data_IF_048678803031
#
_entry.id   IF_048678803031
#
_cell.length_a   1.000
_cell.length_b   1.000
_cell.length_c   1.000
_cell.angle_alpha   90.00
_cell.angle_beta   90.00
_cell.angle_gamma   90.00
#
_symmetry.space_group_name_H-M   'P 1'
#
loop_
_entity.id
_entity.type
_entity.pdbx_description
1 polymer ?
#
# COMPACT_ATOMS: atom_id res chain seq x y z
N UNK A 1 5.29 -1.72 -3.90
CA UNK A 1 5.53 -2.15 -2.18
C UNK A 1 4.98 -1.15 -1.11
N UNK A 2 4.77 -1.77 -0.31
CA UNK A 2 3.50 -1.10 0.97
C UNK A 2 2.67 -0.19 0.47
N UNK A 3 1.25 -1.39 -0.64
CA UNK A 3 0.34 -0.53 -0.87
C UNK A 3 -0.63 -1.90 -1.39
N UNK A 4 -2.06 -2.56 -0.82
CA UNK A 4 -2.71 -3.40 -1.33
C UNK A 4 -3.57 -3.72 -0.16
N UNK A 5 -4.25 -4.82 -0.41
CA UNK A 5 -5.27 -5.36 0.17
C UNK A 5 -4.54 -6.02 1.27
N UNK A 6 -5.27 -5.52 2.84
CA UNK A 6 -5.06 -6.12 4.05
C UNK A 6 -5.57 -7.52 4.37
N UNK A 7 -4.72 -8.35 4.66
CA UNK A 7 -5.17 -9.70 5.09
C UNK A 7 -4.50 -10.03 6.07
N UNK A 8 -5.17 -10.72 7.23
CA UNK A 8 -4.66 -10.95 8.81
C UNK A 8 -4.19 -12.58 8.75
N UNK A 9 -3.65 -13.38 9.13
CA UNK A 9 -3.08 -14.74 9.42
C UNK A 9 -3.82 -15.26 10.70
N UNK A 10 -4.44 -15.92 11.01
CA UNK A 10 -5.32 -16.20 12.03
C UNK A 10 -5.37 -18.17 12.09
N UNK A 11 -5.15 -18.73 12.73
CA UNK A 11 -5.12 -20.04 13.04
C UNK A 11 -5.00 -21.33 11.58
N UNK A 12 -3.52 -20.33 10.95
CA UNK A 12 -2.96 -21.09 9.30
C UNK A 12 -3.78 -20.20 8.42
N UNK A 13 -4.75 -19.52 8.36
CA UNK A 13 -5.67 -19.12 7.41
C UNK A 13 -5.96 -17.35 7.36
N UNK A 14 -5.68 -17.30 6.28
CA UNK A 14 -5.70 -15.83 5.63
C UNK A 14 -7.38 -15.49 5.76
N UNK A 15 -6.98 -14.49 6.74
CA UNK A 15 -8.85 -13.81 6.97
C UNK A 15 -8.42 -12.17 6.17
N UNK A 16 -9.69 -12.02 5.73
CA UNK A 16 -10.06 -10.84 4.85
C UNK A 16 -10.43 -9.82 6.17
N UNK A 17 -10.00 -7.77 6.00
CA UNK A 17 -10.64 -7.25 7.18
C UNK A 17 -11.61 -6.28 6.61
N UNK A 18 -12.95 -6.64 6.90
CA UNK A 18 -13.88 -5.49 6.11
C UNK A 18 -13.51 -3.94 6.38
N UNK A 19 -13.82 -3.19 5.60
CA UNK A 19 -13.69 -2.15 5.08
C UNK A 19 -14.57 -0.82 6.47
N UNK A 20 -15.62 -1.37 6.75
CA UNK A 20 -16.94 -0.56 7.48
C UNK A 20 -15.95 0.79 8.41
N UNK A 21 -15.38 -0.50 9.26
CA UNK A 21 -14.25 1.22 10.41
C UNK A 21 -12.56 0.98 9.69
N UNK A 22 -12.82 0.61 8.39
CA UNK A 22 -11.17 0.57 7.96
C UNK A 22 -10.98 2.21 7.84
N UNK A 23 -9.84 2.54 8.55
CA UNK A 23 -9.66 3.95 8.38
C UNK A 23 -7.71 4.16 8.92
N UNK A 24 -7.74 5.93 9.17
CA UNK A 24 -6.16 5.87 9.00
C UNK A 24 -5.62 5.57 10.10
N UNK A 25 -6.34 5.11 11.31
CA UNK A 25 -5.75 5.04 12.88
C UNK A 25 -5.00 3.17 12.49
N UNK A 26 -5.76 2.03 11.85
CA UNK A 26 -5.85 0.62 11.26
C UNK A 26 -4.57 1.11 10.57
N UNK A 27 -4.51 1.99 9.20
CA UNK A 27 -3.72 1.79 8.15
C UNK A 27 -2.11 2.16 8.97
N UNK A 28 -2.15 3.16 10.03
CA UNK A 28 -1.02 3.38 10.65
C UNK A 28 -0.67 2.11 11.33
N UNK A 29 -0.99 1.25 11.68
CA UNK A 29 -0.44 0.32 12.50
C UNK A 29 0.16 -0.61 11.60
N UNK A 30 -0.73 -0.84 10.25
CA UNK A 30 -0.61 -1.59 9.67
C UNK A 30 0.94 -1.19 8.85
N UNK A 31 1.02 0.32 8.11
CA UNK A 31 2.18 0.83 7.54
C UNK A 31 3.57 0.72 8.84
N UNK A 32 3.21 0.95 9.80
CA UNK A 32 4.36 0.57 10.79
C UNK A 32 4.55 -0.83 11.05
N UNK A 33 3.98 -1.40 11.00
CA UNK A 33 4.19 -2.93 11.11
C UNK A 33 5.02 -3.70 10.26
N UNK A 34 4.78 -3.18 8.56
CA UNK A 34 5.18 -3.72 7.44
C UNK A 34 6.78 -2.84 7.24
N UNK A 35 6.58 -2.09 8.07
CA UNK A 35 8.15 -1.09 7.99
C UNK A 35 8.10 0.05 6.66
N UNK A 36 6.61 0.30 6.20
CA UNK A 36 6.17 0.81 5.21
C UNK A 36 5.87 2.61 5.12
N UNK A 37 6.26 3.37 6.73
CA UNK A 37 6.26 4.41 6.70
C UNK A 37 4.81 4.98 7.34
N UNK A 38 4.43 6.24 7.22
CA UNK A 38 3.25 6.62 7.73
C UNK A 38 2.32 6.18 6.67
N UNK A 39 0.75 5.60 6.99
CA UNK A 39 -0.49 6.22 5.77
C UNK A 39 -0.58 7.57 4.98
N UNK A 40 -0.71 7.04 3.63
CA UNK A 40 -1.03 7.84 2.71
C UNK A 40 -2.40 8.45 2.36
N UNK A 41 -3.49 6.72 2.75
CA UNK A 41 -4.72 6.63 1.66
C UNK A 41 -5.08 5.18 2.79
N UNK A 42 -6.15 5.07 3.42
CA UNK A 42 -6.77 3.80 4.01
C UNK A 42 -8.23 4.23 3.10
N UNK A 43 -8.44 3.67 1.79
CA UNK A 43 -9.64 3.88 1.30
C UNK A 43 -10.50 2.63 1.70
N UNK A 44 -11.73 3.12 2.18
CA UNK A 44 -12.69 1.57 2.33
C UNK A 44 -12.55 1.30 1.05
N UNK A 45 -12.99 -0.29 1.46
CA UNK A 45 -12.44 -1.38 -0.07
C UNK A 45 -13.87 -0.71 -0.68
N UNK A 46 -13.77 -0.34 -2.40
CA UNK A 46 -14.54 -0.15 -3.04
C UNK A 46 -15.13 -1.51 -3.97
N UNK A 47 -14.16 -2.47 -3.56
CA UNK A 47 -14.40 -4.26 -4.30
C UNK A 47 -15.72 -4.50 -3.12
N UNK A 48 -17.17 -5.08 -3.71
CA UNK A 48 -17.77 -6.29 -3.05
C UNK A 48 -17.00 -7.25 -2.53
N UNK A 49 -17.39 -7.51 -1.08
CA UNK A 49 -16.87 -8.70 -0.29
C UNK A 49 -16.51 -10.12 -1.47
N UNK A 50 -17.37 -10.10 -2.23
CA UNK A 50 -17.25 -11.16 -4.12
C UNK A 50 -16.47 -10.44 -4.98
N UNK A 51 -15.45 -10.34 -4.59
CA UNK A 51 -14.62 -10.16 -5.80
C UNK A 51 -14.30 -11.57 -6.00
N UNK A 52 -14.83 -11.86 -7.77
CA UNK A 52 -13.85 -13.08 -8.43
C UNK A 52 -12.40 -13.36 -8.11
N UNK A 53 -12.64 -14.56 -6.84
CA UNK A 53 -11.87 -14.94 -5.54
C UNK A 53 -12.08 -15.12 -4.64
N UNK A 54 -13.65 -15.32 -4.23
CA UNK A 54 -14.16 -15.18 -2.73
C UNK A 54 -14.60 -16.78 -2.69
N UNK A 55 -13.76 -17.48 -2.09
CA UNK A 55 -13.81 -18.99 -1.42
C UNK A 55 -14.88 -19.16 -0.58
N UNK A 56 -14.99 -20.31 -0.45
CA UNK A 56 -16.23 -21.09 0.38
C UNK A 56 -15.41 -20.57 1.69
N UNK A 57 -15.91 -20.58 2.60
CA UNK A 57 -14.94 -20.63 3.84
C UNK A 57 -14.46 -19.67 4.64
N UNK A 58 -14.18 -18.77 3.45
CA UNK A 58 -13.73 -17.04 3.92
C UNK A 58 -13.79 -16.69 5.44
N UNK A 59 -12.63 -16.55 5.67
CA UNK A 59 -13.31 -15.80 7.21
C UNK A 59 -12.39 -14.42 7.31
N UNK A 60 -13.68 -13.52 8.10
CA UNK A 60 -13.68 -12.33 7.82
C UNK A 60 -13.32 -11.68 8.94
N UNK A 61 -11.78 -10.79 9.12
CA UNK A 61 -12.62 -9.65 10.75
C UNK A 61 -12.97 -8.15 10.56
N UNK A 62 -13.94 -8.57 11.14
CA UNK A 62 -14.91 -6.88 11.30
C UNK A 62 -14.56 -6.20 12.67
N UNK A 63 -15.10 -4.84 12.44
CA UNK A 63 -15.30 -3.83 13.42
C UNK A 63 -13.54 -3.43 13.76
N UNK A 64 -12.48 -3.69 13.17
CA UNK A 64 -11.20 -3.30 13.59
C UNK A 64 -11.45 -1.67 13.97
N UNK A 65 -10.76 -1.63 14.86
CA UNK A 65 -10.72 -0.58 15.82
C UNK A 65 -9.84 -0.22 16.65
N UNK A 66 -8.40 0.53 15.66
CA UNK A 66 -7.06 0.53 16.41
C UNK A 66 -6.94 2.40 16.66
N UNK A 67 -6.17 2.22 17.45
CA UNK A 67 -5.92 3.58 18.68
C UNK A 67 -4.50 4.19 17.95
N UNK A 68 -4.04 3.02 17.27
CA UNK A 68 -2.85 3.62 16.30
C UNK A 68 -1.48 3.77 17.06
N UNK A 69 -1.41 3.37 17.84
CA UNK A 69 0.21 2.38 18.49
C UNK A 69 0.01 1.38 18.96
N UNK A 70 -0.51 0.69 18.46
CA UNK A 70 -0.90 -1.15 18.82
C UNK A 70 0.57 -1.73 17.73
N UNK A 71 1.29 -3.10 18.34
CA UNK A 71 2.28 -3.07 17.47
C UNK A 71 1.93 -3.78 16.09
N UNK A 72 0.31 -4.46 16.36
CA UNK A 72 -0.33 -5.08 14.92
C UNK A 72 -1.10 -4.99 15.57
N UNK A 73 -2.32 -5.58 14.18
CA UNK A 73 -3.74 -5.72 14.23
C UNK A 73 -4.35 -6.73 15.01
N UNK A 74 -3.71 -7.65 15.07
CA UNK A 74 -4.51 -8.47 16.65
C UNK A 74 -4.63 -7.75 17.85
N UNK A 75 -3.69 -6.61 18.29
CA UNK A 75 -3.51 -5.80 19.36
C UNK A 75 -4.80 -4.94 19.26
N UNK A 76 -5.42 -4.78 18.05
CA UNK A 76 -6.47 -3.52 18.34
C UNK A 76 -7.93 -4.17 18.46
N UNK A 77 -8.77 -3.76 18.89
CA UNK A 77 -10.12 -4.17 19.24
C UNK A 77 -10.79 -4.41 17.74
N UNK A 78 -11.29 -5.71 17.65
CA UNK A 78 -11.80 -6.41 16.64
C UNK A 78 -13.03 -7.14 16.86
N UNK A 79 -14.13 -6.98 16.33
CA UNK A 79 -15.37 -7.73 16.18
C UNK A 79 -14.74 -9.93 16.36
N UNK A 80 -15.45 -10.68 16.65
CA UNK A 80 -15.05 -11.89 16.27
C UNK A 80 -15.29 -12.05 15.17
N UNK A 81 -14.26 -13.09 14.92
CA UNK A 81 -13.98 -13.73 13.52
C UNK A 81 -15.63 -14.77 13.27
N UNK A 82 -15.63 -14.36 11.92
CA UNK A 82 -17.14 -15.20 11.12
C UNK A 82 -16.70 -15.11 9.73
N UNK A 83 -17.46 -16.93 9.61
CA UNK A 83 -17.41 -17.37 8.12
C UNK A 83 -18.73 -16.59 7.32
N UNK A 84 -18.70 -15.39 7.41
CA UNK A 84 -19.94 -14.57 6.53
C UNK A 84 -19.72 -13.78 6.13
N UNK A 85 -19.96 -13.07 4.57
CA UNK A 85 -19.24 -12.17 3.68
C UNK A 85 -19.43 -10.62 4.28
N UNK A 86 -18.64 -9.97 4.39
CA UNK A 86 -19.05 -8.33 4.42
C UNK A 86 -19.76 -7.41 3.28
N UNK A 87 -21.16 -7.65 3.45
CA UNK A 87 -21.84 -7.39 2.85
C UNK A 87 -22.18 -5.74 2.82
N UNK A 88 -21.28 -5.15 3.13
CA UNK A 88 -21.54 -3.23 3.05
C UNK A 88 -20.17 -2.59 4.18
N UNK A 89 -18.95 -2.92 3.17
CA UNK A 89 -17.86 -2.50 4.09
C UNK A 89 -16.82 -2.27 2.78
N UNK A 90 -17.15 -3.67 1.51
CA UNK A 90 -15.55 -4.43 1.04
C UNK A 90 -14.57 -4.35 1.62
N UNK A 91 -13.47 -4.58 1.33
CA UNK A 91 -12.38 -5.35 1.49
C UNK A 91 -11.36 -3.92 1.52
N UNK A 92 -10.72 -3.77 2.95
CA UNK A 92 -9.76 -3.00 3.52
C UNK A 92 -8.39 -2.93 2.52
N UNK A 93 -7.84 -1.81 2.08
CA UNK A 93 -7.26 -1.60 1.74
C UNK A 93 -6.22 -0.48 1.93
N UNK A 94 -4.99 -0.55 1.93
CA UNK A 94 -4.20 0.31 2.47
C UNK A 94 -2.93 0.84 1.63
N UNK A 95 -2.15 2.35 1.16
CA UNK A 95 -1.01 2.50 0.82
C UNK A 95 -0.74 3.52 1.83
N UNK A 96 0.83 2.82 1.84
CA UNK A 96 1.46 3.69 2.96
C UNK A 96 2.32 4.53 1.53
N UNK A 97 3.87 5.37 2.59
CA UNK A 97 3.94 6.04 1.99
C UNK A 97 5.55 5.20 1.48
N UNK A 98 5.26 3.91 1.60
CA UNK A 98 6.52 3.42 0.92
C UNK A 98 7.76 2.56 1.48
N UNK A 99 8.25 3.17 3.03
CA UNK A 99 8.98 3.14 3.43
C UNK A 99 10.29 4.21 3.45
N UNK A 100 10.64 4.63 4.36
CA UNK A 100 11.74 5.82 4.56
C UNK A 100 11.70 7.03 3.67
N UNK A 101 11.29 8.04 4.19
CA UNK A 101 12.32 9.45 3.75
C UNK A 101 13.38 8.80 4.44
N UNK A 102 14.51 9.16 3.19
CA UNK A 102 15.48 8.50 2.97
C UNK A 102 15.92 10.23 3.78
N UNK A 103 16.15 10.31 5.02
CA UNK A 103 16.51 11.52 5.63
C UNK A 103 18.22 11.57 5.56
N UNK A 104 18.79 11.87 4.20
CA UNK A 104 19.74 12.61 3.98
C UNK A 104 19.92 14.01 4.96
N UNK A 105 20.45 13.75 6.34
CA UNK A 105 21.07 14.59 7.06
C UNK A 105 22.45 15.49 5.89
N UNK A 106 21.98 16.30 5.20
CA UNK A 106 23.36 17.05 5.03
C UNK A 106 23.59 18.35 6.12
N UNK A 107 24.72 18.69 6.35
CA UNK A 107 25.26 19.55 7.31
C UNK A 107 25.02 20.70 7.43
N UNK A 108 23.96 20.92 6.43
CA UNK A 108 23.31 22.63 6.38
C UNK A 108 21.81 22.44 6.33
N UNK A 109 21.28 21.26 5.98
CA UNK A 109 19.65 21.62 6.24
C UNK A 109 19.01 20.23 6.24
N UNK A 110 17.91 20.13 6.73
CA UNK A 110 17.08 18.44 6.24
C UNK A 110 16.05 19.16 4.78
N UNK A 111 16.49 18.31 4.42
CA UNK A 111 16.25 17.86 3.01
C UNK A 111 15.18 16.54 2.71
N UNK A 112 14.07 16.54 2.76
CA UNK A 112 13.33 15.50 2.88
C UNK A 112 13.25 14.82 1.65
N UNK A 113 13.61 13.97 1.13
CA UNK A 113 13.62 13.25 -0.58
C UNK A 113 12.94 12.73 -0.20
N UNK A 114 11.40 12.75 -0.72
CA UNK A 114 10.37 11.63 -0.74
C UNK A 114 10.38 10.89 -2.04
N UNK A 115 11.29 9.37 -1.44
CA UNK A 115 11.59 8.55 -2.29
C UNK A 115 12.00 7.26 -1.75
N UNK A 116 11.30 6.49 -2.23
CA UNK A 116 11.69 4.68 -2.10
C UNK A 116 12.77 4.17 -2.73
N UNK A 117 13.76 3.36 -2.81
CA UNK A 117 14.36 2.75 -4.01
C UNK A 117 13.65 2.02 -4.42
N UNK A 118 13.89 2.05 -5.97
CA UNK A 118 13.17 1.24 -6.88
C UNK A 118 11.95 2.22 -7.18
N UNK A 119 11.80 3.06 -6.78
CA UNK A 119 10.55 4.12 -7.07
C UNK A 119 10.66 4.68 -8.25
N UNK A 120 9.94 4.51 -8.99
CA UNK A 120 9.52 5.10 -10.66
C UNK A 120 8.52 5.99 -10.64
N UNK A 121 9.38 6.92 -11.55
CA UNK A 121 8.30 8.36 -11.69
C UNK A 121 8.32 8.65 -13.42
N UNK A 122 7.38 9.28 -13.95
CA UNK A 122 7.43 10.43 -15.72
C UNK A 122 7.64 11.29 -15.28
N UNK A 123 8.82 11.67 -15.83
CA UNK A 123 9.49 13.49 -15.79
C UNK A 123 8.65 13.92 -17.17
N UNK A 124 8.31 15.19 -17.49
CA UNK A 124 8.28 16.05 -18.63
C UNK A 124 7.98 15.49 -19.41
N UNK A 125 6.61 14.62 -19.43
CA UNK A 125 5.44 14.18 -20.43
C UNK A 125 4.22 15.53 -20.65
N UNK A 126 3.40 15.46 -21.22
CA UNK A 126 1.96 15.61 -21.23
C UNK A 126 1.09 15.81 -20.35
N UNK A 127 1.35 14.84 -19.92
CA UNK A 127 0.32 14.08 -18.05
C UNK A 127 1.08 13.30 -17.77
N UNK A 128 0.21 12.88 -16.49
CA UNK A 128 0.60 12.57 -15.69
C UNK A 128 0.77 10.74 -15.84
N UNK A 129 0.90 10.15 -17.04
CA UNK A 129 0.79 9.03 -17.38
C UNK A 129 2.12 8.88 -18.69
N UNK A 130 2.55 9.62 -19.11
CA UNK A 130 3.24 9.91 -20.55
C UNK A 130 4.65 10.79 -19.62
N UNK A 131 6.01 10.14 -20.12
CA UNK A 131 6.71 10.85 -19.70
C UNK A 131 8.01 10.36 -19.73
N UNK A 132 9.53 10.54 -19.70
CA UNK A 132 11.11 10.06 -19.41
C UNK A 132 11.17 9.25 -17.84
N UNK A 133 10.86 7.79 -17.93
CA UNK A 133 11.16 6.84 -16.74
C UNK A 133 12.71 7.63 -16.33
N UNK A 134 12.33 7.93 -14.87
CA UNK A 134 13.10 8.24 -13.92
C UNK A 134 12.90 7.04 -12.87
N UNK A 135 13.80 6.41 -12.45
CA UNK A 135 13.79 5.98 -10.71
C UNK A 135 14.65 6.23 -9.71
N UNK A 136 14.17 5.99 -8.52
CA UNK A 136 14.70 6.81 -7.72
C UNK A 136 15.96 5.63 -7.19
N UNK A 137 17.57 6.02 -7.39
CA UNK A 137 18.00 4.68 -6.12
C UNK A 137 19.38 5.57 -5.81
N UNK A 138 19.59 5.14 -4.66
CA UNK A 138 20.77 5.58 -3.75
C UNK A 138 20.43 7.20 -3.11
N UNK A 139 19.36 7.48 -3.23
CA UNK A 139 18.67 8.80 -2.66
C UNK A 139 18.70 9.94 -3.96
N UNK A 140 18.53 9.45 -4.86
CA UNK A 140 18.77 10.44 -5.97
C UNK A 140 17.87 9.82 -7.31
N UNK A 141 17.04 10.70 -8.18
CA UNK A 141 16.38 10.18 -9.29
C UNK A 141 17.29 10.11 -10.23
N UNK A 142 17.65 9.06 -10.96
CA UNK A 142 17.90 8.77 -12.33
C UNK A 142 17.09 8.57 -13.66
N UNK A 143 18.08 8.56 -14.85
CA UNK A 143 17.11 8.41 -15.64
C UNK A 143 17.31 6.76 -16.44
N UNK A 144 16.76 6.21 -16.59
CA UNK A 144 17.07 4.57 -17.53
C UNK A 144 17.77 4.95 -18.96
N UNK A 145 18.52 4.33 -19.33
CA UNK A 145 18.96 3.59 -20.52
C UNK A 145 18.36 3.06 -21.29
N UNK A 146 18.23 3.91 -22.92
CA UNK A 146 17.10 2.89 -23.59
C UNK A 146 17.70 1.68 -24.80
N UNK A 147 19.31 1.09 -24.21
CA UNK A 147 19.80 -0.11 -25.37
C UNK A 147 18.78 -0.93 -25.17
N UNK A 148 18.61 -1.45 -23.99
CA UNK A 148 17.57 -2.73 -23.96
C UNK A 148 16.28 -2.40 -23.36
N UNK A 149 15.70 -1.19 -23.83
CA UNK A 149 14.38 -1.16 -22.93
C UNK A 149 12.88 -1.44 -23.70
N UNK A 150 12.05 -2.11 -23.45
CA UNK A 150 11.35 -2.95 -24.70
C UNK A 150 9.65 -2.31 -24.12
N UNK A 151 8.86 -2.72 -24.27
CA UNK A 151 7.47 -2.57 -24.09
C UNK A 151 7.29 -3.60 -22.92
N UNK A 152 7.89 -5.05 -22.14
CA UNK A 152 7.48 -5.22 -21.02
C UNK A 152 8.34 -4.58 -20.08
N UNK A 153 9.10 -3.79 -19.84
CA UNK A 153 10.12 -2.57 -19.35
C UNK A 153 8.32 -1.91 -18.98
N UNK A 154 8.29 -0.91 -20.23
CA UNK A 154 7.29 0.17 -20.17
C UNK A 154 6.11 -0.68 -19.24
N UNK A 155 5.62 -1.43 -19.74
CA UNK A 155 4.10 -2.04 -18.78
C UNK A 155 4.38 -2.29 -17.51
N UNK A 156 5.16 -2.86 -17.17
CA UNK A 156 5.94 -2.96 -15.38
C UNK A 156 6.45 -1.24 -14.79
N UNK A 157 6.44 -0.17 -16.09
CA UNK A 157 6.64 0.80 -15.41
C UNK A 157 5.11 1.72 -15.18
N UNK A 158 4.24 1.38 -16.12
CA UNK A 158 3.23 2.26 -16.43
C UNK A 158 2.40 1.15 -15.05
N UNK A 159 2.40 0.17 -14.36
CA UNK A 159 1.83 -0.64 -13.69
C UNK A 159 2.11 -0.26 -12.38
N UNK A 160 3.74 0.99 -11.86
CA UNK A 160 4.05 1.16 -11.04
C UNK A 160 3.57 2.54 -10.86
N UNK A 161 3.62 3.34 -11.49
CA UNK A 161 3.06 4.81 -11.35
C UNK A 161 1.39 4.99 -11.55
N UNK A 162 0.52 3.22 -11.56
CA UNK A 162 -0.82 3.34 -12.07
C UNK A 162 -1.73 4.31 -13.03
N UNK A 163 -1.14 3.88 -14.19
CA UNK A 163 -1.46 4.50 -15.09
C UNK A 163 -1.65 3.18 -16.33
N UNK A 164 -1.70 1.41 -16.12
CA UNK A 164 -1.70 0.54 -17.14
C UNK A 164 -0.94 -0.46 -16.30
#
# INVERSE_FOLDING_TARGET
RCQGRVELLHLDRWARVCGRTWGQREAQVVCRYLGCGTPVAAPPGDAPGDAPGDTPGQVWLEQVSCEGTERNLSQCKAGPWQEHTCAQGGVANVTCSGGCDVILTWAGGTSVRRGWEGQVRLAGGPHRCAGRVEVFHAGRWGTVCDDAWDLADAQVSCRQVRCG
#
